data_IF_644622171385
#
_entry.id   IF_644622171385
#
_cell.length_a   1.000
_cell.length_b   1.000
_cell.length_c   1.000
_cell.angle_alpha   90.00
_cell.angle_beta   90.00
_cell.angle_gamma   90.00
#
_symmetry.space_group_name_H-M   'P 1'
#
loop_
_entity.id
_entity.type
_entity.pdbx_description
1 polymer ?
#
# COMPACT_ATOMS: atom_id res chain seq x y z
N UNK A 1 -8.21 -3.52 -20.65
CA UNK A 1 -7.65 -2.08 -19.73
C UNK A 1 -6.88 -1.77 -18.87
N UNK A 2 -6.20 -0.54 -18.95
CA UNK A 2 -5.05 0.06 -17.96
C UNK A 2 -5.27 0.18 -16.54
N UNK A 3 -4.51 -0.18 -15.80
CA UNK A 3 -5.06 0.42 -14.44
C UNK A 3 -4.16 1.98 -14.25
N UNK A 4 -5.21 2.64 -13.41
CA UNK A 4 -4.45 3.99 -12.93
C UNK A 4 -3.88 3.37 -11.15
N UNK A 5 -2.42 3.64 -11.59
CA UNK A 5 -1.60 3.93 -10.62
C UNK A 5 -1.10 4.62 -9.90
N UNK A 6 -1.19 5.61 -10.17
CA UNK A 6 -1.05 7.23 -9.81
C UNK A 6 -1.08 7.79 -7.99
N UNK A 7 0.03 8.06 -7.24
CA UNK A 7 -0.28 8.23 -5.72
C UNK A 7 0.89 7.75 -5.23
N UNK A 8 0.72 7.49 -3.78
CA UNK A 8 1.44 6.29 -3.00
C UNK A 8 2.79 7.45 -2.77
N UNK A 9 3.25 6.44 -2.42
CA UNK A 9 5.29 6.79 -2.30
C UNK A 9 6.01 6.27 -3.22
N UNK A 10 7.17 7.34 -3.69
CA UNK A 10 8.28 6.30 -3.91
C UNK A 10 9.03 5.90 -2.55
N UNK A 11 10.14 4.54 -2.75
CA UNK A 11 10.79 3.85 -1.28
C UNK A 11 11.45 4.82 -0.79
N UNK A 12 12.42 5.06 -1.76
CA UNK A 12 13.38 5.65 -1.06
C UNK A 12 13.95 7.20 -1.95
N UNK A 13 15.36 7.48 -2.26
CA UNK A 13 16.02 8.03 -2.92
C UNK A 13 15.48 7.63 -4.55
N UNK A 14 15.13 6.47 -5.20
CA UNK A 14 15.18 6.22 -6.15
C UNK A 14 12.95 6.66 -6.59
N UNK A 15 12.88 5.78 -7.36
CA UNK A 15 11.42 6.68 -8.19
C UNK A 15 10.69 5.02 -8.25
N UNK A 16 11.17 4.09 -7.75
CA UNK A 16 10.60 2.99 -7.64
C UNK A 16 9.02 3.05 -6.85
N UNK A 17 8.22 2.00 -6.90
CA UNK A 17 6.99 2.37 -5.63
C UNK A 17 7.11 0.85 -5.15
N UNK A 18 8.11 0.53 -4.37
CA UNK A 18 7.48 -0.88 -3.91
C UNK A 18 7.09 -1.39 -2.89
N UNK A 19 5.46 -1.64 -3.24
CA UNK A 19 4.15 -2.00 -2.68
C UNK A 19 4.14 -2.48 -1.19
N UNK A 20 5.43 -3.65 -0.70
CA UNK A 20 5.56 -4.17 0.09
C UNK A 20 6.58 -3.55 1.47
N UNK A 21 7.11 -2.52 1.08
CA UNK A 21 8.03 -1.84 2.49
C UNK A 21 6.81 -0.53 2.70
N UNK A 22 5.68 0.22 1.14
CA UNK A 22 5.40 0.77 1.29
C UNK A 22 3.73 0.67 2.60
N UNK A 23 3.56 -0.99 2.61
CA UNK A 23 1.99 -1.13 3.40
C UNK A 23 3.09 -1.21 4.48
N UNK A 24 3.83 -1.62 4.84
CA UNK A 24 4.57 -1.62 6.04
C UNK A 24 4.67 -0.41 6.77
N UNK A 25 5.29 0.34 6.27
CA UNK A 25 5.43 1.69 6.33
C UNK A 25 3.99 2.15 6.78
N UNK A 26 3.02 2.09 6.06
CA UNK A 26 1.64 2.32 6.90
C UNK A 26 0.96 1.73 7.73
N UNK A 27 1.32 0.16 7.86
CA UNK A 27 1.15 -0.51 8.73
C UNK A 27 1.75 0.24 10.18
N UNK A 28 3.29 0.83 10.01
CA UNK A 28 3.49 1.09 11.63
C UNK A 28 2.92 2.57 11.79
N UNK A 29 2.78 3.17 10.72
CA UNK A 29 2.30 4.84 11.27
C UNK A 29 0.83 4.48 11.93
N UNK A 30 0.02 3.42 11.24
CA UNK A 30 -1.33 3.21 11.72
C UNK A 30 -1.36 3.24 13.28
N UNK A 31 -0.12 1.96 13.23
CA UNK A 31 0.06 2.11 14.75
C UNK A 31 0.38 2.83 15.42
N UNK A 32 1.29 3.38 14.96
CA UNK A 32 1.73 4.86 15.54
C UNK A 32 0.86 5.87 16.32
N UNK A 33 -0.07 5.98 15.32
CA UNK A 33 -1.55 6.65 14.92
C UNK A 33 -2.21 5.98 16.37
N UNK A 34 -2.85 5.22 16.23
CA UNK A 34 -3.68 4.65 17.35
C UNK A 34 -3.26 4.35 18.83
N UNK A 35 -1.38 3.90 19.13
CA UNK A 35 -0.81 3.91 20.27
C UNK A 35 -0.85 5.59 20.98
N UNK A 36 -0.37 6.30 20.16
CA UNK A 36 -0.20 7.71 20.78
C UNK A 36 -0.44 8.88 20.37
N UNK A 37 -1.91 8.75 19.85
CA UNK A 37 -2.80 9.28 19.67
C UNK A 37 -2.56 10.94 20.39
N UNK A 38 -2.58 10.76 21.40
CA UNK A 38 -2.96 11.72 22.50
C UNK A 38 -1.41 12.77 22.33
N UNK A 39 -0.02 11.99 22.05
CA UNK A 39 1.10 12.58 21.67
C UNK A 39 1.43 13.69 20.50
N UNK A 40 0.82 12.75 19.62
CA UNK A 40 1.06 13.33 18.38
C UNK A 40 0.02 13.88 18.40
N UNK A 41 -1.58 14.12 18.44
CA UNK A 41 -2.23 15.30 18.57
C UNK A 41 -1.39 16.71 19.38
N UNK A 42 -1.04 16.83 20.67
CA UNK A 42 -0.15 17.43 20.94
C UNK A 42 0.63 18.33 20.39
N UNK A 43 1.50 17.72 19.60
CA UNK A 43 2.40 18.00 19.04
C UNK A 43 1.63 18.60 17.60
N UNK A 44 0.42 18.59 17.12
CA UNK A 44 -0.48 19.32 15.78
C UNK A 44 0.23 17.93 14.66
N UNK A 45 0.61 17.09 14.66
CA UNK A 45 0.81 16.14 13.63
C UNK A 45 0.14 15.13 13.52
N UNK A 46 -1.14 14.96 14.07
CA UNK A 46 -2.04 13.86 13.93
C UNK A 46 -3.00 13.73 12.74
N UNK A 47 -3.12 14.88 12.20
CA UNK A 47 -3.67 15.46 10.68
C UNK A 47 -2.92 15.53 9.65
N UNK A 48 -1.40 15.49 9.65
CA UNK A 48 -0.63 15.26 9.16
C UNK A 48 -0.35 13.63 9.15
N UNK A 49 -0.14 13.02 10.18
CA UNK A 49 -0.03 11.72 10.21
C UNK A 49 -1.58 10.85 9.43
N UNK A 50 -2.71 11.20 9.58
CA UNK A 50 -3.52 10.61 9.15
C UNK A 50 -3.86 11.02 7.29
N UNK A 51 -3.15 12.29 6.97
CA UNK A 51 -3.28 12.50 5.37
C UNK A 51 -2.42 11.46 5.05
N UNK A 52 -0.68 11.42 5.40
CA UNK A 52 0.14 10.30 4.94
C UNK A 52 -0.21 8.61 5.11
N UNK A 53 -0.99 8.59 5.95
CA UNK A 53 -1.23 7.10 5.81
C UNK A 53 -3.01 6.87 4.88
N UNK A 54 -3.52 7.98 4.86
CA UNK A 54 -4.69 7.99 3.81
C UNK A 54 -3.59 7.93 2.31
N UNK A 55 -2.63 8.62 2.02
CA UNK A 55 -2.19 8.33 0.67
C UNK A 55 -1.40 7.23 0.05
N UNK A 56 -1.07 6.41 1.43
CA UNK A 56 -0.83 5.27 1.20
C UNK A 56 -1.49 4.14 0.78
N UNK A 57 -2.81 3.86 1.39
CA UNK A 57 -4.12 3.43 1.44
C UNK A 57 -4.61 3.48 0.13
N UNK A 58 -4.68 4.76 -0.34
CA UNK A 58 -5.80 5.32 -1.84
C UNK A 58 -4.92 4.44 -2.62
N UNK A 59 -3.30 4.04 -2.50
CA UNK A 59 -2.65 3.81 -3.23
C UNK A 59 -3.00 2.14 -3.44
N UNK A 60 -2.77 1.75 -2.50
CA UNK A 60 -3.02 0.10 -2.23
C UNK A 60 -4.53 -0.19 -2.67
N UNK A 61 -5.42 0.69 -2.31
CA UNK A 61 -7.21 0.41 -3.30
C UNK A 61 -6.78 -0.10 -4.22
N UNK A 62 -6.36 1.34 -5.04
CA UNK A 62 -6.19 0.83 -6.18
C UNK A 62 -5.40 0.01 -6.96
N UNK A 63 -4.28 -0.32 -6.24
CA UNK A 63 -3.47 -1.49 -6.47
C UNK A 63 -3.63 -3.08 -6.50
N UNK A 64 -4.85 -2.98 -5.56
CA UNK A 64 -5.88 -4.03 -5.36
C UNK A 64 -7.01 -3.98 -6.33
N UNK A 65 -6.87 -4.70 -7.72
CA UNK A 65 -7.85 -4.57 -8.73
C UNK A 65 -8.96 -5.74 -8.68
N UNK A 66 -8.94 -6.85 -8.20
CA UNK A 66 -9.29 -7.96 -8.18
C UNK A 66 -9.39 -8.99 -6.65
N UNK A 67 -10.11 -9.30 -6.12
CA UNK A 67 -9.99 -10.46 -4.93
C UNK A 67 -8.28 -11.34 -5.65
N UNK A 68 -8.46 -11.69 -6.63
CA UNK A 68 -7.38 -12.65 -6.55
C UNK A 68 -5.70 -11.72 -7.09
N UNK A 69 -5.80 -9.86 -7.21
CA UNK A 69 -5.28 -9.17 -8.10
C UNK A 69 -4.38 -8.33 -7.21
N UNK A 70 -3.23 -8.19 -7.06
CA UNK A 70 -2.49 -7.09 -6.27
C UNK A 70 -1.60 -6.71 -7.01
N UNK A 71 -1.01 -5.33 -7.50
CA UNK A 71 -0.15 -4.77 -7.92
C UNK A 71 0.99 -4.15 -7.01
N UNK A 72 2.35 -4.97 -7.40
CA UNK A 72 2.66 -5.01 -5.96
C UNK A 72 4.19 -3.83 -5.80
N UNK A 73 4.32 -3.54 -7.64
CA UNK A 73 5.59 -2.77 -8.06
C UNK A 73 4.90 -2.14 -9.24
N UNK A 74 5.66 -0.57 -9.42
CA UNK A 74 5.52 0.45 -10.66
C UNK A 74 6.91 0.68 -10.58
N UNK A 75 7.39 0.51 -11.92
CA UNK A 75 8.97 0.96 -11.95
C UNK A 75 9.64 -0.36 -12.12
N UNK A 76 10.55 -0.91 -13.24
CA UNK A 76 11.65 -1.53 -12.76
C UNK A 76 12.88 -0.98 -12.01
N UNK A 77 13.32 -1.58 -11.15
CA UNK A 77 14.49 -0.76 -10.66
C UNK A 77 15.96 -0.73 -11.41
N UNK A 78 16.18 -1.43 -12.23
CA UNK A 78 17.51 -1.62 -12.88
C UNK A 78 17.38 -0.59 -13.59
N UNK A 79 15.98 -0.59 -14.43
CA UNK A 79 16.51 0.83 -15.06
C UNK A 79 16.00 2.22 -14.79
N UNK A 80 15.50 2.06 -13.36
CA UNK A 80 15.14 3.37 -12.58
C UNK A 80 16.28 3.91 -11.97
N UNK A 81 16.95 3.08 -11.55
CA UNK A 81 18.37 3.12 -10.77
C UNK A 81 19.74 3.67 -11.77
N UNK A 82 19.53 3.51 -13.09
CA UNK A 82 20.38 3.98 -13.85
C UNK A 82 20.45 5.44 -14.60
N UNK A 83 20.03 5.94 -13.82
CA UNK A 83 19.73 7.45 -14.10
C UNK A 83 19.10 8.03 -12.79
N UNK A 84 19.50 9.07 -11.92
CA UNK A 84 19.45 10.24 -10.94
C UNK A 84 18.81 11.05 -11.45
N UNK A 85 17.29 11.35 -11.59
CA UNK A 85 16.75 12.46 -12.32
C UNK A 85 15.51 12.95 -11.10
N UNK A 86 14.60 13.83 -11.09
CA UNK A 86 13.69 14.57 -10.37
C UNK A 86 12.80 13.58 -11.01
N UNK A 87 11.75 12.95 -10.43
CA UNK A 87 10.37 12.16 -10.68
C UNK A 87 9.36 12.97 -11.45
N UNK A 88 9.57 14.31 -11.47
CA UNK A 88 8.77 15.28 -13.05
C UNK A 88 9.07 15.26 -14.04
N UNK A 89 10.58 14.46 -14.43
CA UNK A 89 11.49 14.37 -15.49
C UNK A 89 11.76 12.87 -15.74
N UNK A 90 10.98 12.29 -15.32
CA UNK A 90 11.32 10.65 -15.59
C UNK A 90 11.00 10.42 -16.92
N UNK A 91 12.14 9.55 -17.83
CA UNK A 91 11.79 8.86 -18.65
C UNK A 91 11.70 7.92 -18.82
N UNK A 92 11.86 6.79 -18.17
CA UNK A 92 11.88 5.36 -17.77
C UNK A 92 10.72 4.67 -18.01
N UNK A 93 10.66 3.65 -18.61
CA UNK A 93 9.60 2.79 -18.60
C UNK A 93 8.91 2.13 -16.80
N UNK A 94 7.64 2.63 -17.17
CA UNK A 94 7.01 2.59 -15.60
C UNK A 94 6.11 1.38 -15.37
N UNK A 95 6.92 0.56 -15.83
CA UNK A 95 6.42 -1.14 -16.03
C UNK A 95 5.56 -1.84 -14.32
N UNK A 96 4.65 -2.59 -14.75
CA UNK A 96 3.48 -2.75 -13.83
C UNK A 96 3.95 -4.43 -13.53
N UNK A 97 4.17 -4.52 -12.26
CA UNK A 97 4.44 -6.02 -11.71
C UNK A 97 3.23 -6.40 -10.92
N UNK A 98 2.25 -7.34 -10.66
CA UNK A 98 1.45 -8.03 -10.04
C UNK A 98 1.74 -9.42 -9.43
N UNK A 99 1.11 -9.67 -8.26
CA UNK A 99 0.86 -10.83 -8.10
C UNK A 99 -0.41 -11.08 -7.78
N UNK A 100 -0.78 -12.62 -8.01
CA UNK A 100 -2.14 -13.11 -8.56
C UNK A 100 -2.30 -15.00 -8.57
N UNK A 101 -3.40 -15.41 -9.02
CA UNK A 101 -3.65 -16.95 -8.50
C UNK A 101 -2.29 -17.69 -9.47
N UNK A 102 -1.84 -17.29 -10.76
CA UNK A 102 -0.80 -17.71 -11.42
C UNK A 102 0.61 -17.81 -10.52
N UNK A 103 1.16 -16.05 -10.24
CA UNK A 103 1.91 -15.82 -9.60
C UNK A 103 1.72 -15.46 -7.91
N UNK A 104 1.94 -16.18 -7.27
CA UNK A 104 1.26 -15.73 -6.01
C UNK A 104 2.11 -14.93 -5.08
N UNK A 105 2.22 -14.50 -4.13
CA UNK A 105 2.68 -13.34 -2.51
C UNK A 105 2.51 -13.07 -1.63
N UNK A 106 2.56 -14.20 -0.58
CA UNK A 106 1.64 -13.69 0.70
C UNK A 106 2.49 -13.23 1.25
N UNK A 107 3.41 -12.43 1.55
CA UNK A 107 3.93 -11.57 1.87
C UNK A 107 3.68 -10.39 1.49
N UNK A 108 3.52 -10.12 0.54
CA UNK A 108 2.91 -8.72 0.00
C UNK A 108 1.74 -8.99 0.20
N UNK A 109 0.84 -9.98 -0.15
CA UNK A 109 -0.32 -9.68 0.27
C UNK A 109 -0.55 -9.59 1.96
N UNK A 110 -0.09 -10.37 2.59
CA UNK A 110 -0.21 -10.22 4.14
C UNK A 110 -0.17 -8.68 4.60
N UNK A 111 0.92 -7.52 4.27
CA UNK A 111 1.52 -6.71 5.05
C UNK A 111 0.47 -5.77 4.56
N UNK A 112 -0.05 -5.78 2.56
CA UNK A 112 -1.53 -4.89 2.31
C UNK A 112 -2.29 -5.35 3.14
N UNK A 113 -2.46 -6.00 2.98
CA UNK A 113 -3.90 -6.50 4.34
C UNK A 113 -3.94 -5.80 5.65
N UNK A 114 -2.49 -6.30 6.43
CA UNK A 114 -2.63 -5.43 7.29
C UNK A 114 -2.42 -4.11 7.74
N UNK A 115 -1.94 -3.03 5.91
CA UNK A 115 -1.88 -1.93 6.27
C UNK A 115 -3.12 -1.17 5.99
N UNK A 116 -3.93 -1.46 5.29
CA UNK A 116 -5.82 -1.42 5.51
C UNK A 116 -6.37 -1.94 6.42
N UNK A 117 -5.85 -2.82 7.22
CA UNK A 117 -6.82 -3.14 8.71
C UNK A 117 -6.57 -2.53 9.69
N UNK A 118 -5.14 -1.65 9.81
CA UNK A 118 -4.93 -1.10 11.18
C UNK A 118 -5.26 0.37 10.17
N UNK A 119 -5.43 1.31 9.32
CA UNK A 119 -5.43 2.52 9.07
C UNK A 119 -7.37 2.25 9.30
N UNK A 120 -7.91 1.22 8.85
CA UNK A 120 -9.24 1.12 9.08
C UNK A 120 -9.38 1.73 10.51
N UNK A 121 -8.66 1.13 11.68
CA UNK A 121 -8.95 1.28 12.76
C UNK A 121 -8.63 2.56 13.24
N UNK A 122 -7.78 3.57 12.43
CA UNK A 122 -7.59 5.12 12.56
C UNK A 122 -8.41 5.82 12.08
N UNK A 123 -9.07 5.16 10.85
CA UNK A 123 -10.32 6.02 10.19
C UNK A 123 -11.78 5.90 11.10
N UNK A 124 -11.98 5.03 12.50
CA UNK A 124 -13.31 4.48 12.09
C UNK A 124 -14.01 5.59 12.81
N UNK A 125 -13.40 6.75 13.64
CA UNK A 125 -14.25 7.61 14.22
C UNK A 125 -14.39 8.73 13.77
N UNK A 126 -13.30 9.17 12.55
CA UNK A 126 -12.77 9.97 11.72
C UNK A 126 -13.55 10.49 10.25
N UNK A 127 -13.70 8.92 9.84
CA UNK A 127 -14.16 8.61 8.26
C UNK A 127 -14.63 7.21 8.34
N UNK A 128 -16.02 6.96 8.73
CA UNK A 128 -16.13 5.46 8.97
C UNK A 128 -16.47 4.43 7.82
N UNK A 129 -17.43 5.72 7.05
CA UNK A 129 -17.11 5.32 5.25
C UNK A 129 -15.84 4.41 4.95
N UNK A 130 -14.52 5.42 4.88
CA UNK A 130 -13.45 5.19 4.60
C UNK A 130 -12.48 4.20 5.23
N UNK A 131 -13.08 3.74 6.45
CA UNK A 131 -12.82 2.29 7.68
C UNK A 131 -13.67 1.41 6.86
N UNK A 132 -14.73 1.73 6.77
CA UNK A 132 -15.23 0.57 6.18
C UNK A 132 -14.83 -0.05 4.91
N UNK A 133 -14.37 1.14 3.83
CA UNK A 133 -13.85 0.46 2.56
C UNK A 133 -12.68 -0.29 3.34
N UNK A 134 -11.60 0.37 3.83
CA UNK A 134 -10.53 -0.47 4.03
C UNK A 134 -10.56 -1.59 4.57
N UNK A 135 -11.73 -2.03 5.54
CA UNK A 135 -11.42 -3.23 5.74
C UNK A 135 -12.09 -4.15 5.02
N UNK A 136 -13.16 -3.35 4.08
CA UNK A 136 -13.62 -4.82 3.07
C UNK A 136 -12.39 -4.93 2.03
N UNK A 137 -11.84 -4.11 1.74
CA UNK A 137 -10.48 -4.54 1.21
C UNK A 137 -9.15 -5.11 1.44
N UNK A 138 -9.08 -4.97 2.96
CA UNK A 138 -8.41 -5.82 3.60
C UNK A 138 -8.76 -7.04 3.54
N UNK A 139 -9.76 -7.30 3.96
CA UNK A 139 -10.37 -9.24 3.86
C UNK A 139 -10.36 -9.56 2.66
N UNK A 140 -10.83 -8.23 1.59
CA UNK A 140 -10.46 -9.60 -0.19
C UNK A 140 -8.61 -9.52 -0.28
N UNK A 141 -7.87 -9.06 0.06
CA UNK A 141 -7.09 -8.83 -0.55
C UNK A 141 -6.02 -10.30 0.26
N UNK A 142 -6.50 -10.54 1.82
CA UNK A 142 -6.05 -12.09 2.62
C UNK A 142 -6.70 -13.22 1.83
N UNK A 143 -7.93 -13.34 0.92
CA UNK A 143 -7.84 -13.99 0.18
C UNK A 143 -6.80 -14.53 -0.95
N UNK A 144 -5.58 -14.13 -1.28
CA UNK A 144 -4.07 -13.99 -2.22
C UNK A 144 -3.37 -14.97 -1.40
N UNK A 145 -4.02 -14.83 0.14
CA UNK A 145 -2.81 -15.79 1.11
C UNK A 145 -3.15 -17.29 0.87
N UNK A 146 -4.55 -17.63 0.76
CA UNK A 146 -5.38 -18.88 0.58
C UNK A 146 -4.63 -19.66 -0.93
N UNK A 147 -4.36 -18.59 -1.61
CA UNK A 147 -4.17 -19.24 -3.20
C UNK A 147 -2.33 -19.37 -3.16
N UNK A 148 -1.70 -19.18 -1.49
CA UNK A 148 -0.44 -20.06 -1.46
C UNK A 148 -0.55 -21.26 -1.24
N UNK A 149 -1.34 -21.64 0.05
CA UNK A 149 -1.83 -22.65 0.46
C UNK A 149 -2.03 -23.93 -0.19
N UNK A 150 -2.77 -23.51 -1.25
CA UNK A 150 -3.75 -24.59 -2.06
C UNK A 150 -2.99 -24.80 -3.35
N UNK A 151 -1.28 -24.51 -3.69
CA UNK A 151 -0.31 -24.77 -4.57
C UNK A 151 0.89 -25.76 -3.29
N UNK A 152 0.49 -25.29 -2.04
CA UNK A 152 1.62 -26.42 -0.89
C UNK A 152 1.06 -27.73 -0.67
N UNK A 153 0.06 -28.07 -1.36
CA UNK A 153 -0.63 -29.33 -1.19
C UNK A 153 -1.18 -29.76 -2.68
#
# INVERSE_FOLDING_TARGET
FQVNLIGGFYDAGDNVKFVWPMSFTTTLLSWTAIEYQNEISSANQLGYLRSSIKWATDFILRAHTSPTTLYTQVGDGNSDHSYSERPEDMDTPRTLYKINSSSPGSEAAGEAAAALASAALVFKTVDSNYSSKLLSHAKSVSILLELVFDKMV
#
